data_IF_292680303760
#
_entry.id   IF_292680303760
#
_cell.length_a   1.000
_cell.length_b   1.000
_cell.length_c   1.000
_cell.angle_alpha   90.00
_cell.angle_beta   90.00
_cell.angle_gamma   90.00
#
_symmetry.space_group_name_H-M   'P 1'
#
loop_
_entity.id
_entity.type
_entity.pdbx_description
1 polymer ?
#
# COMPACT_ATOMS: atom_id res chain seq x y z
N UNK A 1 -16.75 18.36 9.46
CA UNK A 1 -15.19 18.01 8.59
C UNK A 1 -14.20 18.26 8.90
N UNK A 2 -13.38 17.33 9.55
CA UNK A 2 -11.97 17.35 9.91
C UNK A 2 -11.12 16.11 10.35
N UNK A 3 -11.65 15.22 11.19
CA UNK A 3 -10.87 14.58 12.26
C UNK A 3 -10.26 13.61 11.25
N UNK A 4 -11.03 12.90 10.43
CA UNK A 4 -10.83 11.56 10.07
C UNK A 4 -9.76 11.03 8.73
N UNK A 5 -9.03 12.03 8.72
CA UNK A 5 -8.37 11.93 7.09
C UNK A 5 -6.70 11.98 7.84
N UNK A 6 -6.37 11.73 9.23
CA UNK A 6 -4.84 12.22 9.35
C UNK A 6 -4.55 11.29 10.27
N UNK A 7 -5.08 10.44 11.17
CA UNK A 7 -5.35 9.00 11.30
C UNK A 7 -5.59 7.94 10.55
N UNK A 8 -5.60 7.90 9.32
CA UNK A 8 -5.10 6.56 8.45
C UNK A 8 -3.87 6.65 8.15
N UNK A 9 -2.95 8.07 7.63
CA UNK A 9 -1.93 7.64 7.00
C UNK A 9 -1.01 6.84 7.54
N UNK A 10 -1.45 7.16 9.50
CA UNK A 10 -0.44 6.55 10.27
C UNK A 10 -0.64 4.70 10.18
N UNK A 11 -1.23 4.41 9.19
CA UNK A 11 -1.35 3.14 9.30
C UNK A 11 -0.98 2.37 7.78
N UNK A 12 -0.62 3.40 7.14
CA UNK A 12 0.50 2.76 5.93
C UNK A 12 2.23 2.97 6.47
N UNK A 13 2.20 1.97 6.57
CA UNK A 13 3.83 1.63 7.60
C UNK A 13 4.48 2.41 7.71
N UNK A 14 5.43 2.76 8.68
CA UNK A 14 6.47 3.77 8.66
C UNK A 14 7.49 3.22 7.47
N UNK A 15 8.79 3.35 6.35
CA UNK A 15 9.34 3.06 5.99
C UNK A 15 10.15 2.53 6.30
N UNK A 16 10.10 1.76 7.34
CA UNK A 16 10.80 0.12 7.88
C UNK A 16 10.45 -0.26 7.71
N UNK A 17 8.75 -0.69 7.65
CA UNK A 17 7.80 -2.10 7.03
C UNK A 17 8.18 -2.22 5.86
N UNK A 18 8.58 -1.19 4.91
CA UNK A 18 8.88 -1.71 3.38
C UNK A 18 10.10 -2.34 3.42
N UNK A 19 11.03 -1.80 4.32
CA UNK A 19 12.83 -2.51 4.07
C UNK A 19 12.75 -3.66 4.71
N UNK A 20 11.90 -4.00 5.77
CA UNK A 20 12.09 -5.46 6.46
C UNK A 20 11.51 -6.71 6.05
N UNK A 21 10.06 -6.73 5.33
CA UNK A 21 9.33 -7.58 4.45
C UNK A 21 8.57 -7.13 3.50
N UNK A 22 9.08 -6.76 2.30
CA UNK A 22 8.97 -5.86 1.51
C UNK A 22 7.21 -7.10 0.58
N UNK A 23 7.68 -8.26 1.06
CA UNK A 23 6.62 -8.93 0.11
C UNK A 23 5.48 -8.96 1.13
N UNK A 24 5.31 -9.23 2.08
CA UNK A 24 4.22 -9.25 3.58
C UNK A 24 3.81 -7.91 3.12
N UNK A 25 4.06 -6.52 2.68
CA UNK A 25 3.85 -5.23 2.83
C UNK A 25 3.01 -5.42 1.45
N UNK A 26 3.64 -5.56 0.20
CA UNK A 26 2.99 -5.70 -0.73
C UNK A 26 1.63 -6.73 -0.73
N UNK A 27 1.69 -7.56 0.03
CA UNK A 27 0.40 -8.29 -0.04
C UNK A 27 -0.51 -7.52 1.06
N UNK A 28 -0.02 -6.92 1.75
CA UNK A 28 -1.20 -6.04 2.71
C UNK A 28 -1.71 -4.83 2.21
N UNK A 29 -1.27 -4.20 1.19
CA UNK A 29 -1.50 -3.04 0.69
C UNK A 29 -2.67 -3.78 -0.40
N UNK A 30 -1.91 -4.74 -1.40
CA UNK A 30 -3.12 -5.56 -2.14
C UNK A 30 -4.49 -5.87 -1.29
N UNK A 31 -4.05 -6.17 -0.43
CA UNK A 31 -5.38 -6.89 0.66
C UNK A 31 -6.46 -5.63 1.26
N UNK A 32 -6.00 -4.71 1.66
CA UNK A 32 -6.40 -3.29 1.68
C UNK A 32 -7.28 -2.73 0.35
N UNK A 33 -6.58 -2.65 -0.67
CA UNK A 33 -7.10 -2.10 -2.05
C UNK A 33 -8.32 -2.87 -2.25
N UNK A 34 -8.94 -4.37 -2.12
CA UNK A 34 -9.56 -5.23 -2.31
C UNK A 34 -10.18 -4.34 -1.24
N UNK A 35 -10.30 -4.54 0.28
CA UNK A 35 -11.50 -4.44 0.84
C UNK A 35 -12.32 -2.78 0.85
N UNK A 36 -11.13 -2.11 -0.04
CA UNK A 36 -11.45 -0.69 -0.19
C UNK A 36 -12.24 -0.71 -1.60
N UNK A 37 -12.37 -1.89 -2.41
CA UNK A 37 -13.05 -1.57 -3.47
C UNK A 37 -14.22 -2.24 -3.21
N UNK A 38 -14.32 -3.57 -2.29
CA UNK A 38 -15.45 -4.24 -1.60
C UNK A 38 -16.45 -3.16 -0.77
N UNK A 39 -15.95 -1.84 -0.63
CA UNK A 39 -17.04 -1.38 0.18
C UNK A 39 -17.01 0.07 -0.64
N UNK A 40 -16.78 0.06 -2.08
CA UNK A 40 -17.01 1.15 -3.22
C UNK A 40 -16.46 2.43 -2.38
N UNK A 41 -15.42 2.38 -1.72
CA UNK A 41 -14.46 3.11 -1.66
C UNK A 41 -13.27 3.76 -2.79
N UNK A 42 -13.02 3.49 -3.73
CA UNK A 42 -11.85 3.39 -4.79
C UNK A 42 -12.73 2.43 -6.35
N UNK A 43 -13.03 3.29 -7.24
CA UNK A 43 -13.14 2.78 -8.26
C UNK A 43 -12.34 1.72 -9.23
N UNK A 44 -12.48 1.23 -10.09
CA UNK A 44 -11.40 0.25 -10.81
C UNK A 44 -9.88 0.76 -11.38
N UNK A 45 -10.23 2.36 -11.74
CA UNK A 45 -8.90 2.78 -12.09
C UNK A 45 -8.11 3.25 -10.82
N UNK A 46 -9.03 3.49 -9.48
CA UNK A 46 -8.27 3.74 -8.35
C UNK A 46 -7.89 2.54 -7.64
N UNK A 47 -8.32 1.73 -7.68
CA UNK A 47 -7.89 -0.01 -7.45
C UNK A 47 -6.38 -0.16 -8.45
N UNK A 48 -6.42 -0.16 -9.84
CA UNK A 48 -5.61 -0.21 -10.94
C UNK A 48 -3.85 0.49 -10.23
N UNK A 49 -4.37 2.00 -9.86
CA UNK A 49 -2.99 2.90 -9.68
C UNK A 49 -2.71 2.32 -7.90
N UNK A 50 -3.27 1.97 -7.41
CA UNK A 50 -2.96 1.25 -6.21
C UNK A 50 -1.80 0.19 -6.12
N UNK A 51 -2.99 -0.94 -6.93
CA UNK A 51 -2.02 -2.31 -6.91
C UNK A 51 -0.64 -1.96 -8.21
N UNK A 52 -0.70 -1.02 -8.40
CA UNK A 52 0.83 -0.95 -9.25
C UNK A 52 1.87 -0.19 -8.37
N UNK A 53 1.12 1.11 -7.38
CA UNK A 53 2.16 1.40 -6.44
C UNK A 53 2.41 0.58 -5.64
N UNK A 54 1.76 -0.94 -4.91
CA UNK A 54 2.16 -1.52 -4.24
C UNK A 54 3.40 -2.61 -4.53
N UNK A 55 3.27 -2.80 -6.20
CA UNK A 55 4.47 -3.41 -6.82
C UNK A 55 5.65 -2.80 -6.92
N UNK A 56 4.86 -1.20 -7.40
CA UNK A 56 6.69 -0.52 -7.61
C UNK A 56 7.03 -0.40 -6.56
N UNK A 57 6.41 0.00 -5.05
CA UNK A 57 6.86 0.10 -3.92
C UNK A 57 8.34 -1.71 -3.55
N UNK A 58 7.39 -2.49 -3.83
CA UNK A 58 7.83 -4.06 -3.79
C UNK A 58 9.17 -3.96 -4.30
N UNK A 59 8.97 -3.62 -5.74
CA UNK A 59 10.39 -4.04 -6.77
C UNK A 59 11.31 -2.94 -6.24
N UNK A 60 10.94 -1.57 -5.75
CA UNK A 60 12.28 -0.96 -5.24
C UNK A 60 12.91 -1.56 -4.06
N UNK A 61 12.15 -2.06 -3.05
CA UNK A 61 12.13 -2.27 -1.67
C UNK A 61 13.27 -3.34 -1.99
N UNK A 62 13.38 -4.68 -3.20
CA UNK A 62 13.85 -5.68 -3.30
C UNK A 62 15.21 -5.02 -4.12
N UNK A 63 14.88 -4.58 -5.16
CA UNK A 63 16.64 -3.95 -5.78
C UNK A 63 17.43 -3.21 -4.90
N UNK A 64 16.48 -2.81 -3.85
CA UNK A 64 17.83 -1.68 -2.93
C UNK A 64 18.24 -2.60 -2.01
N UNK A 65 17.86 -4.05 -2.14
CA UNK A 65 18.08 -5.44 -1.05
C UNK A 65 19.67 -5.97 -1.55
N UNK A 66 19.02 -5.91 -2.81
CA UNK A 66 20.51 -6.59 -4.07
C UNK A 66 21.52 -5.66 -4.22
N UNK A 67 21.54 -4.35 -3.51
CA UNK A 67 22.51 -3.26 -4.50
C UNK A 67 23.22 -3.38 -2.96
#
# INVERSE_FOLDING_TARGET
>A
MGALQREKVIVLGSQCDLSTDPEKHAAKLVSMAFECRRRSRVDDLQLSDVLELAEAARMWALGCADM
#
